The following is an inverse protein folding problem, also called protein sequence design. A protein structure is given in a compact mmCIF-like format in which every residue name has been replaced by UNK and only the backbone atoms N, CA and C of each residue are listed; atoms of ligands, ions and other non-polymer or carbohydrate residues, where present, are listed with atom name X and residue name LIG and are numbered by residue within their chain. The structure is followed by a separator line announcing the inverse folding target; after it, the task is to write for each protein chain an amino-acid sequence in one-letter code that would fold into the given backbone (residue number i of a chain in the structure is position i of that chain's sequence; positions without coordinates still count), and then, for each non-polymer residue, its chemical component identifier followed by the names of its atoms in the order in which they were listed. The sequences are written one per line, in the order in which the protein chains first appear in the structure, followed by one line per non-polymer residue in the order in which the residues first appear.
data_IF_449881756814
#
_entry.id   IF_449881756814
#
_cell.length_a   1.000
_cell.length_b   1.000
_cell.length_c   1.000
_cell.angle_alpha   90.00
_cell.angle_beta   90.00
_cell.angle_gamma   90.00
#
_symmetry.space_group_name_H-M   'P 1'
#
loop_
_entity.id
_entity.type
_entity.pdbx_description
1 polymer ?
#
# COMPACT_ATOMS: atom_id res chain seq x y z
N UNK A 1 -19.97 -4.91 31.79
CA UNK A 1 -19.01 -5.50 30.69
C UNK A 1 -17.49 -5.39 30.87
N UNK A 2 -17.06 -6.68 31.28
CA UNK A 2 -15.42 -6.34 30.97
C UNK A 2 -14.89 -5.56 29.80
N UNK A 3 -14.12 -4.92 29.77
CA UNK A 3 -13.11 -4.74 28.12
C UNK A 3 -12.81 -6.35 28.04
N UNK A 4 -12.80 -6.75 28.09
CA UNK A 4 -12.12 -8.20 27.83
C UNK A 4 -13.21 -8.98 27.04
N UNK A 5 -14.60 -8.44 27.29
CA UNK A 5 -15.67 -9.39 25.98
C UNK A 5 -16.35 -8.75 25.34
N UNK A 6 -15.56 -7.62 24.68
CA UNK A 6 -15.67 -6.70 23.73
C UNK A 6 -14.73 -7.49 22.62
N UNK A 7 -15.64 -7.19 21.29
CA UNK A 7 -15.35 -7.81 19.80
C UNK A 7 -13.53 -7.08 19.61
N UNK A 8 -13.11 -7.89 19.21
CA UNK A 8 -11.44 -7.68 18.77
C UNK A 8 -11.43 -6.07 17.95
N UNK A 9 -12.56 -6.16 17.44
CA UNK A 9 -12.30 -5.02 16.29
C UNK A 9 -12.50 -3.75 17.37
N UNK A 10 -12.71 -3.77 18.15
CA UNK A 10 -12.88 -2.52 18.84
C UNK A 10 -11.10 -2.06 19.71
N UNK A 11 -10.33 -2.98 19.70
CA UNK A 11 -8.84 -2.43 19.47
C UNK A 11 -8.57 -1.34 18.45
N UNK A 12 -9.20 -1.24 16.81
CA UNK A 12 -8.85 -0.30 16.37
C UNK A 12 -9.45 0.99 16.34
N UNK A 13 -11.13 0.67 16.66
CA UNK A 13 -11.82 1.72 16.94
C UNK A 13 -11.16 2.53 18.57
N UNK A 14 -11.07 2.08 19.45
CA UNK A 14 -10.58 2.70 20.18
C UNK A 14 -9.14 3.35 20.45
N UNK A 15 -7.70 3.14 19.46
CA UNK A 15 -6.99 3.68 18.80
C UNK A 15 -7.63 5.05 18.09
N UNK A 16 -8.21 4.75 17.24
CA UNK A 16 -9.16 6.01 16.13
C UNK A 16 -9.84 7.00 17.19
N UNK A 17 -10.28 6.55 18.12
CA UNK A 17 -10.82 7.38 19.59
C UNK A 17 -10.31 8.04 19.80
N UNK A 18 -8.93 7.22 20.45
CA UNK A 18 -8.12 7.87 21.39
C UNK A 18 -7.00 9.15 20.31
N UNK A 19 -6.74 8.88 18.89
CA UNK A 19 -6.34 10.14 18.30
C UNK A 19 -7.13 10.88 17.83
N UNK A 20 -8.83 10.80 17.71
CA UNK A 20 -9.93 12.16 17.47
C UNK A 20 -9.67 13.20 19.12
N UNK A 21 -9.63 12.38 20.20
CA UNK A 21 -9.72 13.00 21.55
C UNK A 21 -7.96 13.30 22.17
N UNK A 22 -7.43 12.70 21.36
CA UNK A 22 -5.93 12.73 22.24
C UNK A 22 -4.84 13.34 21.04
N UNK A 23 -4.75 13.42 19.98
CA UNK A 23 -4.19 13.41 19.33
C UNK A 23 -3.98 15.05 19.22
N UNK A 24 -2.32 14.85 18.75
CA UNK A 24 -1.72 16.27 18.85
C UNK A 24 -1.74 16.74 17.51
N UNK A 25 -2.36 17.70 16.61
CA UNK A 25 -2.28 18.64 15.56
C UNK A 25 -0.68 18.72 14.94
N UNK A 26 -0.74 18.14 13.65
CA UNK A 26 0.74 18.57 13.32
C UNK A 26 0.14 18.39 11.47
N UNK A 27 0.99 19.46 11.19
CA UNK A 27 1.00 19.29 9.14
C UNK A 27 2.34 18.18 8.55
N UNK A 28 1.53 17.39 7.67
CA UNK A 28 2.33 16.55 7.00
C UNK A 28 3.33 17.67 6.04
N UNK A 29 4.64 17.20 5.88
CA UNK A 29 5.68 17.90 5.39
C UNK A 29 5.71 17.67 3.72
N UNK A 30 5.41 16.37 3.45
CA UNK A 30 5.21 15.74 2.03
C UNK A 30 4.29 16.24 1.38
N UNK A 31 3.05 16.25 1.95
CA UNK A 31 1.94 16.62 1.83
C UNK A 31 1.41 18.02 1.60
N UNK A 32 1.55 18.72 2.59
CA UNK A 32 0.81 19.49 3.44
C UNK A 32 -0.38 19.41 4.46
N UNK A 33 -0.93 18.33 4.10
CA UNK A 33 -2.30 17.54 5.27
C UNK A 33 -2.35 17.88 6.45
N UNK A 34 -3.26 18.22 7.43
CA UNK A 34 -3.27 18.38 8.30
C UNK A 34 -3.44 17.08 9.32
N UNK A 35 -3.09 16.81 10.12
CA UNK A 35 -3.00 15.33 10.82
C UNK A 35 -3.37 15.41 12.73
N UNK A 36 -3.95 14.62 12.61
CA UNK A 36 -3.81 14.60 14.71
C UNK A 36 -3.10 12.92 14.40
N UNK A 37 -2.05 13.31 15.57
CA UNK A 37 -1.35 12.16 15.60
C UNK A 37 -1.47 11.55 17.34
N UNK A 38 -0.96 10.46 17.84
CA UNK A 38 -0.56 9.97 19.52
C UNK A 38 0.49 9.05 18.85
N UNK A 39 1.57 9.06 19.87
CA UNK A 39 2.77 7.95 19.70
C UNK A 39 3.01 7.10 20.70
N UNK A 40 3.09 6.02 20.48
CA UNK A 40 3.41 5.03 20.99
C UNK A 40 2.14 4.37 21.34
N UNK A 41 1.54 3.63 20.77
CA UNK A 41 0.03 2.70 20.89
C UNK A 41 0.69 1.37 20.62
N UNK A 42 -0.06 0.46 21.53
CA UNK A 42 -0.22 -1.29 21.53
C UNK A 42 -1.25 -1.25 21.11
N UNK A 43 -1.79 -2.11 20.13
CA UNK A 43 -2.93 -3.06 19.69
C UNK A 43 -2.54 -4.64 20.23
N UNK A 44 -3.41 -5.62 20.08
CA UNK A 44 -2.94 -7.21 20.30
C UNK A 44 -4.46 -7.16 19.74
N UNK A 45 -4.28 -8.62 19.06
CA UNK A 45 -4.89 -9.28 18.20
C UNK A 45 -4.77 -11.00 18.61
N UNK A 46 -6.53 -11.35 19.44
CA UNK A 46 -6.22 -12.65 19.43
C UNK A 46 -6.20 -13.85 18.03
N UNK A 47 -5.23 -14.38 17.47
CA UNK A 47 -5.79 -15.27 16.02
C UNK A 47 -6.61 -16.09 16.14
N UNK A 48 -6.67 -16.81 17.77
CA UNK A 48 -7.53 -17.91 17.87
C UNK A 48 -8.76 -17.33 18.21
N UNK A 49 -9.38 -16.29 18.09
CA UNK A 49 -10.82 -15.80 17.82
C UNK A 49 -11.20 -15.51 16.60
N UNK A 50 -10.47 -15.35 15.82
CA UNK A 50 -10.73 -15.31 14.23
C UNK A 50 -9.78 -14.21 13.60
N UNK A 51 -10.06 -13.86 12.21
CA UNK A 51 -8.66 -12.91 11.39
C UNK A 51 -9.67 -12.01 11.70
N UNK A 52 -8.37 -11.14 12.28
CA UNK A 52 -8.75 -9.63 12.55
C UNK A 52 -9.01 -8.52 11.11
N UNK A 53 -10.23 -9.01 10.49
CA UNK A 53 -10.36 -8.12 9.15
C UNK A 53 -11.60 -7.18 9.35
N UNK A 54 -11.63 -6.06 9.44
CA UNK A 54 -12.26 -5.14 9.70
C UNK A 54 -13.87 -5.22 9.47
N UNK A 55 -14.90 -5.24 9.64
CA UNK A 55 -16.50 -5.30 9.75
C UNK A 55 -17.06 -3.80 10.02
N UNK A 56 -16.49 -3.06 10.41
CA UNK A 56 -17.08 -1.74 10.11
C UNK A 56 -16.76 -0.89 9.14
N UNK A 57 -16.22 -1.31 8.11
CA UNK A 57 -16.03 -0.96 6.93
C UNK A 57 -15.17 -2.19 6.08
N UNK A 58 -15.73 -2.02 4.64
CA UNK A 58 -15.23 -3.07 3.59
C UNK A 58 -13.87 -3.03 3.15
N UNK A 59 -13.27 -3.73 3.61
CA UNK A 59 -11.70 -3.80 3.43
C UNK A 59 -11.50 -4.77 2.16
N UNK A 60 -10.19 -3.81 1.16
CA UNK A 60 -9.95 -4.40 0.09
C UNK A 60 -8.94 -5.91 -0.26
N UNK A 61 -9.58 -6.63 0.37
CA UNK A 61 -8.36 -8.07 1.03
C UNK A 61 -8.29 -8.34 -0.09
N UNK A 62 -8.57 -8.76 -1.28
CA UNK A 62 -8.15 -8.75 -2.56
C UNK A 62 -6.48 -8.76 -2.84
N UNK A 63 -6.46 -6.91 -2.22
CA UNK A 63 -5.14 -6.19 -2.49
C UNK A 63 -4.13 -6.93 -1.48
N UNK A 64 -4.67 -7.03 -0.31
CA UNK A 64 -3.74 -8.14 0.72
C UNK A 64 -2.75 -9.19 0.58
N UNK A 65 -4.09 -9.74 0.10
CA UNK A 65 -3.46 -11.15 -0.31
C UNK A 65 -2.39 -11.07 -1.20
N UNK A 66 -2.33 -10.46 -2.70
CA UNK A 66 -1.58 -10.22 -3.67
C UNK A 66 -0.21 -9.79 -3.30
N UNK A 67 -0.33 -8.27 -2.53
CA UNK A 67 0.38 -7.55 -1.79
C UNK A 67 1.51 -8.76 -1.42
N UNK A 68 0.82 -9.41 0.14
CA UNK A 68 1.80 -10.33 0.53
C UNK A 68 2.23 -11.65 -0.54
N UNK A 69 1.47 -12.09 -0.98
CA UNK A 69 2.48 -12.76 -1.77
C UNK A 69 3.42 -12.81 -2.75
N UNK A 70 3.01 -11.04 -3.01
CA UNK A 70 4.40 -10.73 -3.44
C UNK A 70 5.70 -10.32 -3.07
N UNK A 71 5.13 -9.66 -1.84
CA UNK A 71 6.35 -9.68 -0.85
C UNK A 71 6.89 -10.63 -0.57
N UNK A 72 6.44 -11.79 -0.59
CA UNK A 72 7.00 -13.29 -0.03
C UNK A 72 8.07 -13.81 -1.20
N UNK A 73 7.28 -13.36 -2.53
CA UNK A 73 8.34 -13.79 -3.49
C UNK A 73 9.57 -13.04 -3.46
N UNK A 74 9.75 -12.22 -3.46
CA UNK A 74 11.06 -11.40 -3.12
C UNK A 74 10.75 -10.16 -4.31
N UNK A 75 9.81 -10.30 -5.34
CA UNK A 75 9.54 -9.51 -6.37
C UNK A 75 9.48 -7.92 -5.78
N UNK A 76 10.27 -6.96 -6.86
CA UNK A 76 10.17 -5.66 -6.59
C UNK A 76 9.19 -4.87 -7.61
N UNK A 77 8.49 -5.74 -8.81
CA UNK A 77 7.97 -5.29 -10.24
C UNK A 77 6.65 -5.04 -9.77
N UNK A 78 5.84 -3.92 -10.09
CA UNK A 78 4.73 -3.91 -9.70
C UNK A 78 3.63 -4.87 -11.01
N UNK A 79 4.21 -5.24 -11.88
CA UNK A 79 3.68 -6.11 -13.44
C UNK A 79 2.88 -7.17 -12.49
N UNK A 80 3.62 -8.30 -11.79
CA UNK A 80 2.34 -9.00 -11.43
C UNK A 80 1.04 -8.53 -10.09
N UNK A 81 0.96 -7.41 -9.43
CA UNK A 81 0.01 -6.92 -9.53
C UNK A 81 -1.10 -6.33 -9.97
N UNK A 82 -0.43 -5.61 -11.06
CA UNK A 82 -1.15 -5.13 -12.37
C UNK A 82 -2.47 -5.94 -13.11
N UNK A 83 -1.15 -7.31 -13.44
CA UNK A 83 -2.42 -8.50 -13.93
C UNK A 83 -3.02 -8.97 -13.06
N UNK A 84 -3.14 -8.65 -11.46
CA UNK A 84 -3.91 -9.21 -10.88
C UNK A 84 -4.95 -8.19 -10.05
N UNK A 85 -5.06 -7.34 -11.01
CA UNK A 85 -5.91 -5.81 -10.67
C UNK A 85 -5.81 -5.43 -9.38
N UNK A 86 -4.43 -5.25 -9.22
CA UNK A 86 -4.32 -4.93 -7.59
C UNK A 86 -3.32 -3.27 -8.10
N UNK A 87 -3.84 -2.12 -7.59
CA UNK A 87 -3.52 -1.22 -8.39
C UNK A 87 -2.63 0.11 -7.12
N UNK A 88 -2.33 -0.51 -6.08
CA UNK A 88 -2.58 0.01 -4.64
C UNK A 88 -0.81 0.72 -4.98
N UNK A 89 -0.04 0.59 -5.67
CA UNK A 89 1.54 0.63 -5.85
C UNK A 89 1.68 1.40 -7.23
N UNK A 90 0.62 1.48 -8.04
CA UNK A 90 0.48 2.27 -9.48
C UNK A 90 1.29 4.05 -9.19
N UNK A 91 0.95 4.46 -8.30
CA UNK A 91 1.66 6.08 -8.52
C UNK A 91 2.64 6.45 -8.15
N UNK A 92 3.80 4.95 -7.66
CA UNK A 92 4.74 5.29 -7.41
C UNK A 92 6.08 4.70 -8.83
N UNK A 93 5.86 4.25 -9.60
CA UNK A 93 6.88 3.62 -10.98
C UNK A 93 6.54 5.01 -11.79
N UNK A 94 4.19 5.05 -11.79
CA UNK A 94 4.52 6.33 -13.02
C UNK A 94 4.81 7.71 -12.38
N UNK A 95 5.13 7.86 -11.57
CA UNK A 95 5.55 9.42 -10.60
C UNK A 95 7.24 9.18 -11.30
N UNK A 96 7.57 8.15 -11.38
CA UNK A 96 9.46 7.99 -11.74
C UNK A 96 9.27 8.21 -13.65
N UNK A 97 8.15 7.73 -13.97
CA UNK A 97 8.42 7.67 -15.26
C UNK A 97 7.61 9.25 -15.97
N UNK A 98 6.42 9.62 -15.43
CA UNK A 98 6.60 11.58 -15.34
C UNK A 98 7.58 12.17 -15.38
N UNK A 99 8.54 11.95 -14.12
CA UNK A 99 9.49 12.77 -14.56
C UNK A 99 10.49 12.90 -15.74
N UNK A 100 10.46 11.35 -15.76
CA UNK A 100 11.40 10.87 -16.74
C UNK A 100 10.83 12.09 -18.33
N UNK A 101 9.70 12.07 -18.40
CA UNK A 101 8.63 12.55 -19.49
C UNK A 101 8.65 13.61 -19.84
N UNK A 102 8.43 14.70 -17.97
CA UNK A 102 9.19 15.67 -17.90
C UNK A 102 10.44 16.41 -18.67
N UNK A 103 11.17 15.39 -18.58
CA UNK A 103 12.78 15.74 -18.92
C UNK A 103 12.95 15.37 -20.47
N UNK A 104 11.75 15.27 -20.72
CA UNK A 104 11.63 14.84 -22.61
C UNK A 104 12.55 13.32 -22.77
N UNK A 105 13.22 12.23 -21.75
CA UNK A 105 13.25 10.71 -22.09
C UNK A 105 12.78 9.83 -22.55
N UNK A 106 11.25 10.29 -22.36
CA UNK A 106 10.33 9.21 -22.95
C UNK A 106 9.21 9.87 -23.20
N UNK A 107 7.98 9.69 -24.23
CA UNK A 107 6.93 10.51 -24.40
C UNK A 107 5.99 10.67 -23.50
N UNK A 108 5.64 11.61 -22.96
CA UNK A 108 4.41 12.01 -21.67
C UNK A 108 3.25 10.89 -22.24
N UNK A 109 2.34 10.10 -21.26
CA UNK A 109 1.51 9.34 -21.30
C UNK A 109 0.78 9.36 -20.05
N UNK A 110 -0.43 9.19 -20.08
CA UNK A 110 -1.51 9.27 -18.65
C UNK A 110 -1.29 8.36 -17.84
N UNK A 111 -1.79 7.91 -16.62
CA UNK A 111 -1.50 6.85 -15.63
C UNK A 111 -2.06 5.64 -16.45
N UNK A 112 -3.42 5.87 -16.42
CA UNK A 112 -3.93 4.91 -17.82
C UNK A 112 -3.33 4.26 -18.32
N UNK A 113 -2.91 4.80 -19.49
CA UNK A 113 -2.07 4.02 -20.64
C UNK A 113 -0.83 3.24 -20.02
N UNK A 114 0.03 3.87 -18.92
CA UNK A 114 1.31 3.36 -18.28
C UNK A 114 0.62 2.23 -17.61
N UNK A 115 -0.29 2.31 -17.29
CA UNK A 115 -0.80 0.85 -16.67
C UNK A 115 -1.39 -0.34 -17.32
N UNK A 116 -2.09 0.29 -18.94
CA UNK A 116 -2.17 -0.72 -19.75
C UNK A 116 -0.90 -0.94 -20.36
N UNK A 117 0.10 -0.29 -20.35
CA UNK A 117 1.26 -0.81 -20.75
C UNK A 117 1.83 -2.03 -20.13
N UNK A 118 1.96 -1.93 -18.95
CA UNK A 118 2.61 -2.69 -18.10
C UNK A 118 1.73 -3.81 -17.81
N UNK A 119 0.78 -3.94 -18.47
CA UNK A 119 -0.55 -5.35 -18.25
C UNK A 119 -0.22 -6.02 -19.90
N UNK A 120 -0.34 -5.39 -21.11
CA UNK A 120 -0.18 -5.77 -22.21
C UNK A 120 1.20 -6.46 -22.39
N UNK A 121 2.39 -5.98 -21.99
CA UNK A 121 3.50 -6.34 -22.24
C UNK A 121 4.21 -7.70 -21.71
N UNK A 122 4.73 -8.73 -21.73
CA UNK A 122 5.25 -8.95 -20.86
C UNK A 122 6.44 -8.84 -20.08
N UNK A 123 6.66 -9.94 -18.98
CA UNK A 123 7.43 -9.41 -18.13
C UNK A 123 9.24 -9.43 -18.22
N UNK A 124 9.87 -9.40 -19.27
CA UNK A 124 11.09 -9.61 -20.31
C UNK A 124 11.40 -8.41 -20.97
N UNK A 125 9.87 -7.49 -20.93
CA UNK A 125 9.79 -6.41 -21.96
C UNK A 125 10.80 -5.34 -21.70
N UNK A 126 11.31 -4.91 -21.71
CA UNK A 126 12.22 -3.68 -21.36
C UNK A 126 11.47 -1.90 -20.80
N UNK A 127 10.50 -2.17 -21.24
CA UNK A 127 9.31 -1.11 -20.60
C UNK A 127 9.36 -1.56 -19.20
N UNK A 128 8.61 -3.12 -18.94
CA UNK A 128 8.06 -3.54 -18.05
C UNK A 128 9.19 -3.71 -17.39
N UNK A 129 10.63 -4.03 -17.25
CA UNK A 129 11.62 -4.08 -16.83
C UNK A 129 11.94 -2.70 -16.28
N UNK A 130 11.90 -1.85 -16.59
CA UNK A 130 12.64 -0.19 -16.43
C UNK A 130 11.66 0.10 -15.46
N UNK A 131 10.44 0.39 -15.70
CA UNK A 131 9.03 1.31 -15.19
C UNK A 131 8.25 0.06 -14.33
N UNK A 132 8.08 -0.58 -14.19
CA UNK A 132 7.43 -2.09 -13.94
C UNK A 132 8.26 -1.73 -12.17
N UNK A 133 9.61 -1.74 -12.41
CA UNK A 133 10.42 -1.79 -10.88
C UNK A 133 10.53 -1.14 -9.91
N UNK A 134 10.34 -1.08 -8.66
CA UNK A 134 10.14 -0.30 -7.79
C UNK A 134 11.13 0.07 -6.71
N UNK A 135 12.32 -1.12 -7.23
CA UNK A 135 13.52 -1.16 -6.32
C UNK A 135 13.89 -1.30 -5.12
N UNK A 136 14.21 -1.49 -4.02
CA UNK A 136 14.79 -2.08 -2.79
C UNK A 136 13.29 -1.89 -1.68
N UNK A 137 12.09 -2.25 -1.62
CA UNK A 137 10.83 -2.24 -1.76
C UNK A 137 11.09 -3.39 -0.63
N UNK A 138 10.07 -3.86 0.52
CA UNK A 138 9.95 -5.06 1.48
C UNK A 138 9.93 -6.30 0.88
N UNK A 139 9.92 -6.80 -0.18
CA UNK A 139 9.94 -8.17 -0.95
C UNK A 139 11.47 -8.34 -1.04
N UNK A 140 12.24 -7.66 -1.72
CA UNK A 140 13.50 -7.51 -1.62
C UNK A 140 14.22 -7.52 -0.20
N UNK A 141 13.79 -6.90 0.28
CA UNK A 141 14.66 -6.93 2.12
C UNK A 141 14.26 -8.16 3.23
N UNK A 142 13.48 -8.92 2.70
CA UNK A 142 12.71 -9.68 3.15
C UNK A 142 13.12 -11.31 2.52
N UNK A 143 13.80 -10.77 1.41
CA UNK A 143 14.13 -12.08 0.46
C UNK A 143 15.77 -12.25 0.50
N UNK A 144 16.67 -11.11 0.01
CA UNK A 144 17.69 -10.71 -0.71
C UNK A 144 18.41 -9.37 0.15
#
# INVERSE_FOLDING_TARGET
MHKEDRHPEYRYLDILQDIMENGFEKTDFATGTKLKSVFGRQIRFDLSKGFPLLTTKKVFYRGIIHELLWFLRGSTNIKYLVDNDVHIWDDWPYREYKKAAEKGEVPPMTQQVFIEMLKSLPVEHAFVKKWGELGPVYGRQWRK
#
